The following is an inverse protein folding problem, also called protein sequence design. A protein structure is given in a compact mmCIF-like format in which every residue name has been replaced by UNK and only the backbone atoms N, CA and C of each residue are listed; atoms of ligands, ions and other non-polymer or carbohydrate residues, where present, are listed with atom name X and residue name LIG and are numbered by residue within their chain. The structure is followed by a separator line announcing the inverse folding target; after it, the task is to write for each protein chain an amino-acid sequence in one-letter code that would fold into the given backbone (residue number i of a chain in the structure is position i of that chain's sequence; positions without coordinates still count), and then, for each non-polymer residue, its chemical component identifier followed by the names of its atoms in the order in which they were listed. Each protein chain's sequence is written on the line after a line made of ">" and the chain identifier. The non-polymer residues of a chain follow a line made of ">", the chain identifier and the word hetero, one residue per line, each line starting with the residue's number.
data_IF_368904048791
#
_entry.id   IF_368904048791
#
_cell.length_a   1.000
_cell.length_b   1.000
_cell.length_c   1.000
_cell.angle_alpha   90.00
_cell.angle_beta   90.00
_cell.angle_gamma   90.00
#
_symmetry.space_group_name_H-M   'P 1'
#
loop_
_entity.id
_entity.type
_entity.pdbx_description
1 polymer ?
#
# COMPACT_ATOMS: atom_id res chain seq x y z
N UNK A 1 -10.37 -1.08 13.17
CA UNK A 1 -9.17 -0.08 13.10
C UNK A 1 -9.57 0.88 12.31
N UNK A 2 -9.66 1.14 10.96
CA UNK A 2 -9.64 1.84 9.73
C UNK A 2 -10.46 3.28 10.23
N UNK A 3 -12.24 2.79 10.61
CA UNK A 3 -12.68 3.38 10.91
C UNK A 3 -12.76 4.29 12.00
N UNK A 4 -11.75 3.94 13.21
CA UNK A 4 -11.65 4.70 14.16
C UNK A 4 -10.48 5.77 13.51
N UNK A 5 -9.93 5.82 12.84
CA UNK A 5 -8.54 6.39 12.54
C UNK A 5 -9.55 7.94 11.62
N UNK A 6 -10.35 7.38 11.14
CA UNK A 6 -11.00 8.08 9.59
C UNK A 6 -12.33 8.84 10.84
N UNK A 7 -12.29 8.66 12.25
CA UNK A 7 -13.14 9.89 12.83
C UNK A 7 -11.92 10.24 14.05
N UNK A 8 -11.35 9.64 14.54
CA UNK A 8 -10.47 10.26 16.09
C UNK A 8 -8.97 10.17 15.34
N UNK A 9 -8.74 10.03 14.33
CA UNK A 9 -6.76 10.67 14.46
C UNK A 9 -6.62 12.11 14.56
N UNK A 10 -7.17 12.75 13.71
CA UNK A 10 -7.69 14.20 13.87
C UNK A 10 -7.94 15.58 15.30
N UNK A 11 -8.27 14.18 15.94
CA UNK A 11 -8.57 14.72 17.40
C UNK A 11 -7.47 14.22 17.90
N UNK A 12 -6.67 12.93 17.77
CA UNK A 12 -5.80 13.11 18.68
C UNK A 12 -4.42 14.01 18.22
N UNK A 13 -4.66 14.24 17.40
CA UNK A 13 -3.00 15.32 16.84
C UNK A 13 -2.72 16.23 17.68
N UNK A 14 -2.26 16.96 18.50
CA UNK A 14 -1.72 18.28 19.28
C UNK A 14 -1.86 19.46 18.67
N UNK A 15 -1.44 19.30 17.06
CA UNK A 15 -1.56 20.31 16.44
C UNK A 15 -2.91 20.98 16.14
N UNK A 16 -3.77 20.03 16.11
CA UNK A 16 -5.56 19.96 15.49
C UNK A 16 -6.18 20.28 17.02
N UNK A 17 -5.87 19.52 18.03
CA UNK A 17 -6.85 19.72 19.13
C UNK A 17 -6.31 20.08 20.29
N UNK A 18 -6.12 20.87 20.48
CA UNK A 18 -5.69 21.65 21.99
C UNK A 18 -6.25 21.28 23.37
N UNK A 19 -7.38 20.47 23.36
CA UNK A 19 -8.25 19.84 24.46
C UNK A 19 -7.01 18.19 24.89
N UNK A 20 -6.56 17.95 25.77
CA UNK A 20 -5.91 16.87 26.33
C UNK A 20 -6.61 15.74 26.91
N UNK A 21 -7.69 16.64 27.65
CA UNK A 21 -8.30 15.58 28.66
C UNK A 21 -9.11 14.64 27.76
N UNK A 22 -10.04 15.42 26.46
CA UNK A 22 -9.96 14.62 25.37
C UNK A 22 -9.13 13.75 24.80
N UNK A 23 -8.02 14.33 23.99
CA UNK A 23 -6.73 13.14 23.70
C UNK A 23 -6.83 12.22 24.33
N UNK A 24 -6.59 12.04 25.86
CA UNK A 24 -6.40 11.36 26.72
C UNK A 24 -7.66 9.90 27.16
N UNK A 25 -8.83 10.31 26.75
CA UNK A 25 -9.91 9.72 26.74
C UNK A 25 -9.99 9.13 25.25
N UNK A 26 -9.46 9.54 24.21
CA UNK A 26 -9.58 9.28 23.13
C UNK A 26 -8.25 8.07 22.83
N UNK A 27 -7.18 8.42 23.30
CA UNK A 27 -6.19 6.92 23.69
C UNK A 27 -6.45 6.11 24.17
N UNK A 28 -6.78 6.66 25.58
CA UNK A 28 -7.30 5.27 26.57
C UNK A 28 -8.72 4.05 25.51
N UNK A 29 -9.31 4.78 24.53
CA UNK A 29 -10.30 4.48 23.86
C UNK A 29 -9.52 3.55 23.17
N UNK A 30 -8.75 4.00 22.21
CA UNK A 30 -7.74 3.30 21.83
C UNK A 30 -7.31 2.31 21.97
N UNK A 31 -6.21 2.34 22.87
CA UNK A 31 -5.86 1.25 23.96
C UNK A 31 -6.72 0.21 24.15
N UNK A 32 -7.69 0.31 24.77
CA UNK A 32 -9.03 -0.35 24.86
C UNK A 32 -9.18 -1.30 23.01
N UNK A 33 -9.57 -0.64 22.79
CA UNK A 33 -10.10 -1.00 21.37
C UNK A 33 -9.13 -2.28 20.89
N UNK A 34 -7.68 -1.81 20.59
CA UNK A 34 -6.64 -2.86 20.49
C UNK A 34 -6.16 -3.53 21.42
N UNK A 35 -6.11 -3.88 22.71
CA UNK A 35 -6.72 -4.58 23.99
C UNK A 35 -7.30 -5.93 23.62
N UNK A 36 -8.87 -5.08 23.13
CA UNK A 36 -9.78 -6.38 22.73
C UNK A 36 -9.61 -6.77 21.39
N UNK A 37 -8.95 -6.58 20.11
CA UNK A 37 -8.35 -6.94 19.38
C UNK A 37 -6.95 -8.07 19.40
N UNK A 38 -6.62 -7.58 20.58
CA UNK A 38 -5.10 -8.58 21.35
C UNK A 38 -5.70 -10.38 21.43
N UNK A 39 -7.12 -9.49 22.58
CA UNK A 39 -7.64 -10.98 23.15
C UNK A 39 -8.54 -11.42 22.14
N UNK A 40 -8.82 -11.26 21.20
CA UNK A 40 -9.80 -12.15 19.85
C UNK A 40 -8.57 -12.42 19.37
N UNK A 41 -7.36 -12.07 19.07
CA UNK A 41 -6.01 -12.99 18.33
C UNK A 41 -5.52 -13.58 19.24
N UNK A 42 -5.29 -13.39 20.64
CA UNK A 42 -5.19 -14.18 21.70
C UNK A 42 -6.11 -15.81 21.45
N UNK A 43 -7.32 -15.71 21.59
CA UNK A 43 -8.27 -16.50 21.24
C UNK A 43 -8.63 -17.40 20.41
N UNK A 44 -7.83 -16.88 19.07
CA UNK A 44 -7.63 -17.68 17.92
C UNK A 44 -6.40 -18.28 18.13
N UNK A 45 -5.31 -17.86 18.93
CA UNK A 45 -4.03 -18.46 18.78
C UNK A 45 -4.13 -19.86 19.91
N UNK A 46 -4.94 -19.48 20.90
CA UNK A 46 -5.40 -21.00 21.76
C UNK A 46 -6.12 -21.73 21.29
N UNK A 47 -6.51 -21.99 20.09
CA UNK A 47 -7.31 -22.77 19.28
C UNK A 47 -6.45 -23.56 18.18
N UNK A 48 -5.41 -23.50 18.01
CA UNK A 48 -4.02 -23.81 17.13
C UNK A 48 -3.43 -24.50 18.14
N UNK A 49 -2.76 -25.32 16.89
CA UNK A 49 -1.28 -26.38 17.78
C UNK A 49 -0.20 -24.93 16.85
N UNK A 50 0.45 -24.30 18.05
CA UNK A 50 1.50 -23.03 18.08
C UNK A 50 2.63 -24.24 17.57
N UNK A 51 3.00 -25.20 17.55
CA UNK A 51 4.25 -25.68 17.40
C UNK A 51 4.30 -26.50 16.05
N UNK A 52 3.00 -26.23 15.47
CA UNK A 52 2.55 -26.62 13.69
C UNK A 52 2.48 -25.76 12.98
N UNK A 53 1.96 -24.46 13.74
CA UNK A 53 1.70 -23.09 12.65
C UNK A 53 2.45 -21.79 12.65
N UNK A 54 2.86 -21.10 11.73
CA UNK A 54 2.82 -19.88 11.87
C UNK A 54 2.21 -18.79 11.39
N UNK A 55 1.89 -17.40 12.52
CA UNK A 55 0.71 -17.05 12.43
C UNK A 55 1.58 -15.76 11.80
N UNK A 56 0.98 -15.25 10.78
CA UNK A 56 1.24 -14.18 10.62
C UNK A 56 -0.02 -12.65 10.54
N UNK A 57 0.42 -11.68 10.51
CA UNK A 57 -0.37 -10.59 11.48
C UNK A 57 0.36 -9.51 10.17
N UNK A 58 -0.44 -8.61 9.83
CA UNK A 58 -0.14 -7.55 8.55
C UNK A 58 -1.30 -6.17 8.42
N UNK A 59 -0.93 -5.25 8.45
CA UNK A 59 -1.45 -4.36 7.98
C UNK A 59 -1.73 -4.00 6.52
N UNK A 60 -2.60 -3.55 5.80
CA UNK A 60 -2.84 -2.97 4.37
C UNK A 60 -2.26 -1.46 4.27
N UNK A 61 -2.25 -0.60 5.09
CA UNK A 61 -2.02 0.27 5.13
C UNK A 61 -1.89 0.72 6.69
N UNK A 62 -1.21 1.77 6.81
CA UNK A 62 -1.25 3.02 8.21
C UNK A 62 -2.13 4.40 8.15
N UNK A 63 -2.05 5.12 8.77
CA UNK A 63 -2.99 6.27 8.94
C UNK A 63 -2.64 7.53 9.35
N UNK A 64 -2.41 8.56 9.24
CA UNK A 64 -1.83 9.90 9.45
C UNK A 64 -2.87 10.93 9.46
N UNK A 65 -2.70 12.56 10.53
CA UNK A 65 -3.28 13.25 10.75
C UNK A 65 -3.20 14.37 9.82
N UNK A 66 -4.16 14.65 9.05
CA UNK A 66 -4.53 16.03 8.14
C UNK A 66 -3.78 17.31 8.82
N UNK A 67 -3.07 18.56 8.56
CA UNK A 67 -2.58 19.59 8.65
C UNK A 67 -3.59 20.70 8.89
N UNK A 68 -3.36 21.14 10.37
CA UNK A 68 -4.69 22.44 9.68
C UNK A 68 -5.99 22.19 9.78
N UNK A 69 -6.93 20.88 10.17
CA UNK A 69 -8.35 20.54 9.67
C UNK A 69 -9.14 21.70 10.69
N UNK A 70 -8.89 22.15 11.28
CA UNK A 70 -9.69 23.27 12.20
C UNK A 70 -9.72 24.45 11.89
N UNK A 71 -8.96 24.49 10.70
CA UNK A 71 -8.76 26.35 10.40
C UNK A 71 -9.71 26.55 9.91
N UNK A 72 -10.28 28.55 9.66
CA UNK A 72 -11.37 28.30 9.35
C UNK A 72 -11.12 28.23 7.60
N UNK A 73 -10.04 28.38 7.11
CA UNK A 73 -9.92 28.89 5.88
C UNK A 73 -9.17 27.13 5.46
N UNK A 74 -9.49 25.97 5.92
CA UNK A 74 -9.37 25.21 5.92
C UNK A 74 -9.74 24.29 4.40
N UNK A 75 -8.76 23.76 3.64
CA UNK A 75 -9.95 23.13 2.33
C UNK A 75 -8.91 21.72 2.03
N UNK A 76 -10.41 20.90 1.98
CA UNK A 76 -9.06 20.04 1.49
C UNK A 76 -8.23 19.71 0.24
N UNK A 77 -7.31 19.16 0.36
CA UNK A 77 -6.80 19.22 -1.04
C UNK A 77 -6.83 18.44 -2.05
N UNK A 78 -7.86 18.95 -3.88
CA UNK A 78 -7.98 18.17 -4.27
C UNK A 78 -7.28 18.46 -5.80
N UNK A 79 -6.99 17.49 -6.61
CA UNK A 79 -5.50 17.95 -7.83
C UNK A 79 -7.32 18.27 -8.87
N UNK A 80 -8.28 17.88 -8.62
CA UNK A 80 -9.01 18.21 -9.81
C UNK A 80 -9.31 20.02 -9.69
N UNK A 81 -9.23 21.05 -8.80
CA UNK A 81 -9.07 22.10 -8.78
C UNK A 81 -7.83 22.92 -9.41
N UNK A 82 -6.52 22.12 -8.97
CA UNK A 82 -5.33 22.59 -9.82
C UNK A 82 -5.46 22.22 -11.61
N UNK A 83 -6.02 21.50 -11.73
CA UNK A 83 -6.49 20.92 -12.93
C UNK A 83 -7.33 21.78 -13.43
N UNK A 84 -8.43 22.60 -12.58
CA UNK A 84 -9.60 23.90 -13.39
C UNK A 84 -8.69 24.72 -13.83
N UNK A 85 -8.16 25.25 -12.67
CA UNK A 85 -7.34 26.04 -12.28
C UNK A 85 -5.97 26.94 -13.45
N UNK A 86 -5.82 25.82 -14.19
CA UNK A 86 -4.80 25.42 -15.32
C UNK A 86 -5.41 25.47 -16.68
N UNK A 87 -6.96 24.85 -16.83
CA UNK A 87 -7.48 24.79 -17.93
C UNK A 87 -7.54 23.65 -18.40
N UNK A 88 -7.00 22.78 -17.58
CA UNK A 88 -6.70 21.34 -18.16
C UNK A 88 -8.33 20.53 -17.98
N UNK A 89 -8.27 20.98 -16.85
CA UNK A 89 -10.31 20.46 -16.53
C UNK A 89 -11.33 21.54 -16.61
N UNK A 90 -12.58 21.16 -17.13
CA UNK A 90 -13.72 22.15 -17.29
C UNK A 90 -15.12 21.79 -16.78
N UNK A 91 -15.40 22.31 -15.67
CA UNK A 91 -16.88 22.06 -14.84
C UNK A 91 -17.74 22.54 -15.08
N UNK A 92 -19.32 22.26 -14.67
CA UNK A 92 -20.21 23.31 -15.02
C UNK A 92 -21.42 22.98 -13.80
N UNK A 93 -22.07 23.87 -12.84
CA UNK A 93 -22.68 23.81 -12.32
C UNK A 93 -24.23 22.86 -13.14
N UNK A 94 -24.42 21.82 -12.56
CA UNK A 94 -25.89 21.12 -13.32
C UNK A 94 -27.33 22.11 -12.26
N UNK A 95 -27.89 22.64 -13.04
CA UNK A 95 -29.11 23.15 -12.78
C UNK A 95 -30.14 22.57 -11.87
N UNK A 96 -30.32 21.29 -12.24
CA UNK A 96 -31.43 20.27 -11.27
C UNK A 96 -30.98 19.60 -10.20
N UNK A 97 -29.04 19.52 -9.97
CA UNK A 97 -29.26 18.61 -9.20
C UNK A 97 -28.07 19.41 -7.90
N UNK A 98 -27.34 21.13 -8.53
CA UNK A 98 -27.02 21.87 -8.13
C UNK A 98 -25.18 21.08 -7.67
N UNK A 99 -25.07 19.55 -8.64
CA UNK A 99 -23.78 19.43 -8.38
C UNK A 99 -22.78 19.59 -10.02
N UNK A 100 -21.46 19.30 -9.38
CA UNK A 100 -21.05 20.00 -10.54
C UNK A 100 -20.79 19.22 -11.05
N UNK A 101 -20.69 19.16 -12.16
CA UNK A 101 -20.46 17.92 -13.47
C UNK A 101 -19.26 18.45 -14.70
N UNK A 102 -19.08 17.46 -15.09
CA UNK A 102 -17.35 17.66 -15.89
C UNK A 102 -17.92 17.52 -17.57
N UNK A 103 -17.28 19.07 -18.17
CA UNK A 103 -17.57 19.41 -19.71
C UNK A 103 -16.20 18.27 -20.87
N UNK A 104 -16.93 17.01 -20.73
CA UNK A 104 -15.55 16.13 -21.59
C UNK A 104 -15.34 16.80 -22.76
N UNK A 105 -16.24 17.48 -23.42
CA UNK A 105 -15.37 18.00 -24.99
C UNK A 105 -14.65 19.42 -24.50
N UNK A 106 -14.39 20.23 -23.61
CA UNK A 106 -13.74 21.03 -22.80
C UNK A 106 -12.27 20.41 -22.05
N UNK A 107 -12.72 19.32 -21.56
CA UNK A 107 -11.71 18.50 -20.70
C UNK A 107 -10.68 17.61 -21.16
N UNK A 108 -9.44 18.04 -20.82
CA UNK A 108 -8.05 17.31 -21.23
C UNK A 108 -7.20 16.17 -20.64
N UNK A 109 -7.91 16.23 -18.91
CA UNK A 109 -7.46 15.57 -17.90
C UNK A 109 -8.18 15.72 -16.60
N UNK A 110 -8.36 14.75 -15.84
CA UNK A 110 -9.42 14.11 -14.66
C UNK A 110 -8.58 13.66 -13.81
N UNK A 111 -8.75 13.97 -12.74
CA UNK A 111 -8.14 12.99 -11.47
C UNK A 111 -9.39 12.21 -10.40
N UNK A 112 -9.09 10.97 -10.60
CA UNK A 112 -10.27 10.03 -10.51
C UNK A 112 -9.29 8.86 -9.37
N UNK A 113 -10.07 8.43 -8.30
CA UNK A 113 -9.23 7.54 -7.16
C UNK A 113 -8.07 8.14 -6.31
N UNK A 114 -8.34 9.73 -6.25
CA UNK A 114 -7.38 9.79 -5.08
C UNK A 114 -6.29 10.16 -5.76
N UNK A 115 -5.59 9.26 -6.73
CA UNK A 115 -3.89 10.02 -7.28
C UNK A 115 -3.73 9.38 -8.81
N UNK A 116 -4.53 9.00 -9.07
CA UNK A 116 -4.73 8.40 -10.74
C UNK A 116 -5.23 9.89 -11.46
N UNK A 117 -4.51 10.65 -12.79
CA UNK A 117 -4.47 11.99 -13.70
C UNK A 117 -4.97 10.81 -14.58
N UNK A 118 -5.87 10.51 -15.60
CA UNK A 118 -6.17 10.32 -16.69
C UNK A 118 -6.66 11.69 -17.70
N UNK A 119 -5.90 11.74 -18.96
CA UNK A 119 -5.84 12.32 -20.00
C UNK A 119 -7.33 11.53 -20.95
N UNK A 120 -8.39 12.54 -21.40
CA UNK A 120 -9.18 12.60 -22.28
C UNK A 120 -8.70 12.22 -23.65
N UNK A 121 -8.05 10.99 -23.97
CA UNK A 121 -7.26 10.42 -24.98
C UNK A 121 -8.24 10.39 -26.57
N UNK A 122 -8.46 10.81 -27.50
CA UNK A 122 -9.20 10.68 -28.36
C UNK A 122 -8.96 9.01 -28.89
N UNK A 123 -10.48 8.51 -29.34
CA UNK A 123 -10.58 7.10 -29.69
C UNK A 123 -10.23 6.02 -28.39
N UNK A 124 -9.86 6.34 -27.27
CA UNK A 124 -9.87 5.79 -25.94
C UNK A 124 -11.23 6.18 -24.98
N UNK A 125 -11.50 7.24 -25.05
CA UNK A 125 -13.05 7.87 -24.34
C UNK A 125 -13.68 8.39 -25.12
N UNK A 126 -15.08 8.63 -24.80
CA UNK A 126 -16.18 8.57 -26.36
C UNK A 126 -16.39 10.44 -26.42
N UNK A 127 -15.47 11.22 -25.40
CA UNK A 127 -15.40 12.75 -25.66
C UNK A 127 -13.45 12.95 -26.12
N UNK A 128 -13.27 11.90 -25.88
CA UNK A 128 -11.53 12.30 -26.30
C UNK A 128 -11.54 12.79 -27.16
N UNK A 129 -10.76 14.49 -26.70
CA UNK A 129 -9.91 15.30 -27.54
C UNK A 129 -8.57 15.36 -27.23
N UNK A 130 -7.92 14.98 -26.68
CA UNK A 130 -6.55 14.96 -26.86
C UNK A 130 -6.13 13.88 -28.01
N UNK A 131 -5.15 14.48 -28.86
CA UNK A 131 -4.93 13.62 -29.79
C UNK A 131 -3.40 12.96 -29.59
N UNK A 132 -3.06 11.72 -29.82
CA UNK A 132 -1.90 10.92 -29.46
C UNK A 132 -0.46 11.81 -29.70
N UNK A 133 -0.43 12.25 -30.55
CA UNK A 133 0.82 13.27 -30.75
C UNK A 133 0.76 14.31 -29.66
N UNK A 134 -0.04 14.47 -28.65
CA UNK A 134 -0.20 15.57 -27.91
C UNK A 134 0.08 14.74 -26.62
N UNK A 135 0.03 13.70 -26.27
CA UNK A 135 -0.51 12.81 -25.41
C UNK A 135 0.91 12.98 -23.90
N UNK A 136 1.73 13.06 -24.19
CA UNK A 136 3.22 13.41 -23.35
C UNK A 136 3.38 14.50 -23.47
N UNK A 137 2.86 15.88 -24.04
CA UNK A 137 2.57 17.11 -24.07
C UNK A 137 1.74 17.69 -22.69
N UNK A 138 0.68 17.20 -22.95
CA UNK A 138 -0.55 16.82 -21.65
C UNK A 138 -0.14 16.52 -20.04
N UNK A 139 0.82 15.17 -20.52
CA UNK A 139 1.81 14.67 -19.17
C UNK A 139 2.22 15.54 -18.41
N UNK A 140 2.84 15.83 -19.52
CA UNK A 140 4.17 17.56 -18.85
C UNK A 140 3.37 18.50 -17.93
N UNK A 141 2.24 19.00 -19.12
CA UNK A 141 1.70 20.07 -18.19
C UNK A 141 0.42 19.66 -16.97
N UNK A 142 0.18 18.62 -16.75
CA UNK A 142 -0.33 18.17 -15.74
C UNK A 142 0.77 17.86 -14.31
N UNK A 143 1.96 17.30 -14.37
CA UNK A 143 2.69 17.36 -13.79
C UNK A 143 3.41 18.63 -13.29
N UNK A 144 3.74 19.45 -13.92
CA UNK A 144 4.21 20.85 -14.24
C UNK A 144 2.91 21.47 -13.05
N UNK A 145 1.79 21.33 -13.63
CA UNK A 145 0.37 22.35 -12.92
C UNK A 145 0.60 21.45 -11.28
N UNK A 146 0.82 20.36 -11.40
CA UNK A 146 0.79 19.63 -9.66
C UNK A 146 2.08 20.02 -8.83
N UNK A 147 3.43 20.14 -9.70
CA UNK A 147 4.47 21.11 -8.71
C UNK A 147 4.42 22.35 -8.45
N UNK A 148 3.90 23.36 -9.90
CA UNK A 148 3.52 24.44 -9.19
C UNK A 148 2.77 24.71 -8.17
N UNK A 149 1.67 24.48 -8.03
CA UNK A 149 0.85 24.24 -6.44
C UNK A 149 1.27 24.53 -5.56
N UNK A 150 0.99 25.42 -4.92
CA UNK A 150 1.83 25.51 -3.28
C UNK A 150 0.04 26.21 -2.46
N UNK A 151 -0.33 25.38 -1.27
CA UNK A 151 -1.17 25.78 -0.85
C UNK A 151 -0.94 27.03 0.03
N UNK A 152 -2.06 27.85 -0.09
CA UNK A 152 -2.31 28.82 0.27
C UNK A 152 -2.29 29.01 1.94
N UNK A 153 -2.96 28.12 2.42
CA UNK A 153 -2.80 28.37 3.74
C UNK A 153 -1.64 28.17 4.44
N UNK A 154 -0.85 27.04 4.40
CA UNK A 154 0.31 27.24 4.71
C UNK A 154 1.58 26.93 4.21
N UNK A 155 1.29 27.52 2.77
CA UNK A 155 2.72 27.98 1.71
C UNK A 155 3.33 26.68 1.21
N UNK A 156 3.10 25.73 1.97
CA UNK A 156 3.34 24.20 1.56
C UNK A 156 3.26 23.72 -0.02
N UNK A 157 4.36 23.19 -0.32
CA UNK A 157 3.93 22.19 -1.79
C UNK A 157 3.68 20.53 -1.49
N UNK A 158 2.19 20.22 -1.57
CA UNK A 158 1.63 18.96 -1.18
C UNK A 158 1.86 17.94 -1.65
N UNK A 159 2.48 17.99 -3.14
CA UNK A 159 3.24 17.05 -4.34
C UNK A 159 4.28 16.77 -3.66
N UNK A 160 4.16 15.27 -3.29
CA UNK A 160 5.82 14.61 -2.79
C UNK A 160 6.70 14.02 -4.11
N UNK A 161 5.71 13.34 -5.27
CA UNK A 161 6.02 12.90 -6.21
C UNK A 161 4.82 13.85 -7.85
N UNK A 162 5.08 13.49 -8.32
CA UNK A 162 4.19 13.12 -9.67
C UNK A 162 5.04 12.82 -11.41
N UNK A 163 4.34 11.08 -11.31
CA UNK A 163 5.18 10.56 -12.16
C UNK A 163 4.37 10.28 -13.60
N UNK A 164 5.19 10.54 -14.73
CA UNK A 164 3.97 9.45 -16.10
C UNK A 164 3.90 8.29 -15.56
N UNK A 165 3.02 7.56 -16.17
CA UNK A 165 2.62 6.51 -16.12
C UNK A 165 3.48 5.36 -16.78
N UNK A 166 4.35 5.86 -18.28
CA UNK A 166 5.63 4.87 -18.15
C UNK A 166 6.52 4.42 -16.87
N UNK A 167 7.19 5.59 -16.08
CA UNK A 167 7.75 5.82 -14.79
C UNK A 167 7.34 5.51 -13.34
N UNK A 168 6.29 4.87 -13.65
CA UNK A 168 5.25 4.50 -12.46
C UNK A 168 5.69 3.01 -11.95
N UNK A 169 6.17 2.47 -13.29
CA UNK A 169 6.53 0.74 -12.59
C UNK A 169 7.23 1.09 -11.62
N UNK A 170 8.08 1.95 -11.30
CA UNK A 170 9.20 1.92 -9.99
C UNK A 170 8.57 1.67 -8.91
N UNK A 171 7.38 2.22 -8.50
CA UNK A 171 6.36 2.14 -7.08
C UNK A 171 5.50 1.40 -7.20
N UNK A 172 5.94 0.15 -8.07
CA UNK A 172 4.40 -0.94 -8.50
C UNK A 172 2.94 -0.78 -9.30
N UNK A 173 3.27 0.17 -9.97
CA UNK A 173 1.96 0.99 -10.68
C UNK A 173 2.45 0.54 -11.69
N UNK A 174 1.81 -0.29 -12.83
CA UNK A 174 1.69 -0.33 -14.23
C UNK A 174 0.81 -0.89 -14.70
N UNK A 175 0.40 -0.93 -16.20
CA UNK A 175 -1.23 -1.73 -16.65
C UNK A 175 -1.72 -0.35 -17.25
N UNK A 176 -2.92 -1.08 -17.71
CA UNK A 176 -3.50 -0.06 -18.73
C UNK A 176 -4.78 0.37 -17.63
N UNK A 177 -4.94 0.20 -16.04
CA UNK A 177 -5.88 0.55 -15.49
C UNK A 177 -5.18 1.47 -14.61
N UNK A 178 -3.57 2.01 -14.68
CA UNK A 178 -3.58 3.19 -14.02
C UNK A 178 -3.30 4.16 -14.78
N UNK A 179 -3.50 5.93 -13.95
CA UNK A 179 -3.76 7.18 -14.60
C UNK A 179 -2.47 7.04 -15.40
N UNK A 180 -2.75 7.79 -16.44
CA UNK A 180 -1.41 8.46 -17.22
C UNK A 180 -0.54 9.35 -16.46
N UNK A 181 -1.25 10.46 -15.69
CA UNK A 181 0.06 10.61 -14.99
C UNK A 181 -0.41 9.87 -12.89
N UNK A 182 0.56 9.59 -12.25
CA UNK A 182 0.45 9.07 -10.76
C UNK A 182 0.87 10.04 -10.23
N UNK A 183 0.60 10.47 -9.04
CA UNK A 183 0.99 11.36 -8.48
C UNK A 183 0.65 10.95 -6.72
N UNK A 184 1.60 10.89 -5.53
CA UNK A 184 1.66 11.39 -4.43
C UNK A 184 1.48 12.33 -3.72
N UNK A 185 1.26 12.74 -2.77
CA UNK A 185 1.42 14.14 -1.23
C UNK A 185 1.84 13.25 0.13
N UNK A 186 2.98 14.58 0.68
CA UNK A 186 3.11 14.46 1.70
C UNK A 186 2.44 14.30 2.99
N UNK A 187 2.75 13.75 3.90
CA UNK A 187 1.96 13.09 4.82
C UNK A 187 1.15 13.72 5.96
N UNK A 188 1.20 15.26 5.63
CA UNK A 188 0.19 16.32 6.63
C UNK A 188 -0.51 16.51 5.46
N UNK A 189 -0.87 16.18 4.17
CA UNK A 189 -1.56 16.64 3.42
C UNK A 189 -2.98 16.29 3.69
N UNK A 190 -4.14 16.50 3.84
CA UNK A 190 -5.73 16.18 4.08
C UNK A 190 -5.97 14.88 3.55
N UNK A 191 -7.05 13.87 4.63
CA UNK A 191 -6.81 12.99 4.25
C UNK A 191 -5.97 12.05 5.13
N UNK A 192 -6.65 10.76 5.52
CA UNK A 192 -6.15 10.28 6.53
C UNK A 192 -4.91 8.58 6.11
N UNK A 193 -5.40 8.90 4.59
CA UNK A 193 -4.46 7.64 4.07
C UNK A 193 -4.83 7.65 2.51
N UNK A 194 -4.33 6.62 1.31
CA UNK A 194 -4.77 6.27 0.21
C UNK A 194 -4.06 7.34 -0.87
N UNK A 195 -3.60 8.42 -0.57
CA UNK A 195 -2.77 9.42 -1.82
C UNK A 195 -1.83 9.58 -0.94
N UNK A 196 -1.00 9.78 0.47
CA UNK A 196 0.46 9.81 0.79
C UNK A 196 0.93 8.74 0.69
N UNK A 197 2.38 9.05 1.02
CA UNK A 197 3.32 7.62 0.80
C UNK A 197 3.61 6.68 2.00
N UNK A 198 3.99 5.47 1.34
CA UNK A 198 3.64 4.36 2.41
C UNK A 198 4.79 4.69 3.48
N UNK A 199 5.78 5.88 3.02
CA UNK A 199 6.89 6.10 4.11
C UNK A 199 6.95 7.26 5.06
N UNK A 200 5.36 7.72 4.47
CA UNK A 200 4.80 8.52 5.38
C UNK A 200 4.76 8.83 6.34
N UNK A 201 5.01 9.87 7.69
CA UNK A 201 4.78 10.52 8.82
C UNK A 201 4.22 11.64 9.25
N UNK A 202 3.58 11.57 10.15
CA UNK A 202 3.34 12.76 10.14
C UNK A 202 2.42 12.99 11.84
N UNK A 203 2.67 13.77 12.71
CA UNK A 203 2.30 13.98 13.91
C UNK A 203 2.11 12.71 14.88
N UNK A 204 0.81 12.00 15.02
CA UNK A 204 0.97 11.11 16.11
C UNK A 204 0.76 9.74 14.87
N UNK A 205 1.10 10.10 13.53
CA UNK A 205 0.49 8.95 12.63
C UNK A 205 1.63 8.14 11.73
N UNK A 206 1.46 6.71 11.37
CA UNK A 206 2.21 6.55 10.16
C UNK A 206 1.59 6.05 9.08
N UNK A 207 2.03 6.26 7.67
CA UNK A 207 0.89 4.89 6.94
C UNK A 207 2.19 3.75 6.78
N UNK A 208 2.90 3.75 7.92
CA UNK A 208 3.85 2.29 7.53
C UNK A 208 2.52 0.92 8.38
N UNK A 209 2.37 -0.03 7.58
CA UNK A 209 1.82 -1.22 8.29
C UNK A 209 2.38 -1.78 9.23
N UNK A 210 1.51 -2.46 9.38
CA UNK A 210 2.15 -3.57 10.60
C UNK A 210 2.60 -4.92 10.17
N UNK A 211 3.52 -5.59 10.54
CA UNK A 211 3.46 -7.16 10.15
C UNK A 211 4.34 -7.73 11.41
N UNK A 212 3.97 -9.08 11.85
CA UNK A 212 4.09 -9.01 12.76
C UNK A 212 4.48 -11.01 12.02
N UNK A 213 4.90 -11.83 12.67
CA UNK A 213 5.33 -13.01 12.69
C UNK A 213 6.07 -14.04 13.85
N UNK A 214 5.09 -15.02 13.78
CA UNK A 214 5.62 -16.23 15.01
C UNK A 214 5.22 -17.53 14.66
N UNK A 215 6.24 -18.64 14.90
CA UNK A 215 5.81 -20.05 14.15
C UNK A 215 6.74 -20.72 14.48
N UNK A 216 6.97 -22.10 14.26
CA UNK A 216 8.17 -23.40 13.91
C UNK A 216 8.95 -22.01 12.91
N UNK A 217 10.70 -22.48 13.31
CA UNK A 217 11.41 -21.96 12.45
C UNK A 217 11.60 -20.40 12.40
N UNK A 218 11.08 -19.51 12.41
CA UNK A 218 10.85 -18.36 12.93
C UNK A 218 11.57 -17.73 14.19
N UNK A 219 12.44 -16.54 14.03
CA UNK A 219 12.96 -15.84 14.82
C UNK A 219 12.34 -15.63 15.90
N UNK A 220 12.82 -15.31 17.27
CA UNK A 220 12.20 -14.59 18.25
C UNK A 220 12.98 -13.28 18.62
N UNK A 221 12.31 -12.37 18.97
CA UNK A 221 12.51 -10.82 19.55
C UNK A 221 13.51 -10.03 18.75
N UNK A 222 13.24 -10.50 17.38
CA UNK A 222 13.84 -9.77 16.17
C UNK A 222 12.56 -8.73 15.71
N UNK A 223 13.45 -7.65 15.73
CA UNK A 223 12.81 -6.59 14.47
C UNK A 223 13.50 -6.47 13.23
N UNK A 224 12.97 -6.69 12.20
CA UNK A 224 13.05 -6.34 11.08
C UNK A 224 14.25 -4.97 10.63
N UNK A 225 15.04 -4.72 10.34
CA UNK A 225 15.54 -3.05 9.34
C UNK A 225 15.12 -2.68 8.13
N UNK A 226 15.01 -4.01 7.37
CA UNK A 226 14.89 -4.20 5.93
C UNK A 226 13.26 -3.91 5.93
N UNK A 227 13.14 -2.78 4.44
CA UNK A 227 11.48 -2.54 4.06
C UNK A 227 10.72 -4.08 3.94
N UNK A 228 10.39 -4.31 4.32
CA UNK A 228 8.60 -5.37 3.54
C UNK A 228 8.21 -5.07 2.96
N UNK A 229 7.38 -5.40 1.99
CA UNK A 229 6.38 -5.36 1.02
C UNK A 229 5.19 -6.05 1.30
N UNK A 230 4.11 -5.67 1.13
CA UNK A 230 2.93 -5.78 1.51
C UNK A 230 3.00 -7.67 0.32
N UNK A 231 3.77 -7.06 -1.33
CA UNK A 231 4.05 -7.77 -1.96
C UNK A 231 5.00 -9.52 -1.21
N UNK A 232 5.74 -9.10 -0.62
CA UNK A 232 6.53 -9.95 -0.09
C UNK A 232 5.92 -11.18 1.06
N UNK A 233 5.14 -11.32 1.27
CA UNK A 233 4.18 -11.68 2.04
C UNK A 233 3.85 -13.10 1.69
N UNK A 234 3.33 -12.85 0.39
CA UNK A 234 2.40 -14.53 -0.17
C UNK A 234 3.85 -15.41 -0.80
N UNK A 235 4.98 -14.77 -1.28
CA UNK A 235 6.08 -15.36 -1.58
C UNK A 235 6.22 -16.50 -0.29
N UNK A 236 6.60 -15.63 0.66
CA UNK A 236 6.88 -15.93 1.94
C UNK A 236 6.30 -16.89 2.81
N UNK A 237 4.88 -16.79 2.35
CA UNK A 237 3.91 -18.26 3.25
C UNK A 237 4.37 -19.32 1.69
N UNK A 238 4.84 -19.05 0.86
CA UNK A 238 4.47 -20.47 -0.01
C UNK A 238 5.96 -21.25 0.74
N UNK A 239 6.84 -20.38 0.36
CA UNK A 239 8.47 -20.76 1.22
C UNK A 239 7.90 -21.55 1.99
N UNK A 240 7.82 -20.71 2.80
CA UNK A 240 7.87 -21.69 4.68
C UNK A 240 6.94 -22.80 4.70
N UNK A 241 6.04 -22.97 3.67
CA UNK A 241 5.02 -23.92 3.74
C UNK A 241 5.67 -25.01 2.81
N UNK A 242 6.34 -25.01 1.48
CA UNK A 242 6.73 -25.36 0.38
C UNK A 242 5.52 -25.69 -0.41
N UNK A 243 4.88 -24.60 -0.65
CA UNK A 243 3.82 -24.35 -1.46
C UNK A 243 4.08 -23.76 -3.02
N UNK A 244 3.33 -23.85 -3.66
CA UNK A 244 3.86 -23.59 -5.43
C UNK A 244 3.92 -22.25 -5.15
N UNK A 245 4.26 -21.79 -6.00
CA UNK A 245 4.47 -19.81 -6.00
C UNK A 245 3.18 -19.39 -6.96
N UNK A 246 2.44 -18.92 -6.80
CA UNK A 246 1.67 -18.03 -8.05
C UNK A 246 2.64 -17.50 -9.05
N UNK A 247 2.26 -17.76 -10.59
CA UNK A 247 3.11 -17.53 -11.52
C UNK A 247 3.57 -15.64 -11.46
N UNK A 248 2.58 -15.43 -11.18
CA UNK A 248 2.44 -13.62 -11.15
C UNK A 248 2.88 -12.82 -9.74
N UNK A 249 3.84 -13.57 -9.15
CA UNK A 249 3.77 -13.45 -7.34
C UNK A 249 5.30 -12.33 -8.10
N UNK A 250 5.87 -11.25 -7.54
CA UNK A 250 6.49 -10.19 -7.99
C UNK A 250 7.48 -9.56 -6.69
N UNK A 251 6.66 -10.37 -5.16
CA UNK A 251 7.56 -10.09 -3.95
C UNK A 251 8.19 -10.61 -4.18
N UNK A 252 9.57 -10.94 -2.94
CA UNK A 252 10.55 -11.67 -2.18
C UNK A 252 10.17 -12.07 -0.98
N UNK A 253 11.12 -12.89 -0.93
CA UNK A 253 11.18 -13.84 0.35
C UNK A 253 11.89 -13.06 1.75
N UNK A 254 11.03 -13.19 2.60
CA UNK A 254 11.19 -12.44 3.71
C UNK A 254 12.98 -13.44 4.46
N UNK A 255 13.70 -13.60 4.07
CA UNK A 255 14.62 -14.75 4.63
C UNK A 255 15.03 -13.99 6.02
N UNK A 256 15.23 -13.23 6.40
CA UNK A 256 15.70 -12.52 8.00
C UNK A 256 14.54 -13.21 8.88
N UNK A 257 13.57 -13.48 8.40
CA UNK A 257 12.72 -14.30 9.45
C UNK A 257 12.84 -15.22 9.93
N UNK A 258 13.60 -16.27 9.26
CA UNK A 258 13.90 -17.49 9.56
C UNK A 258 15.06 -18.08 10.20
N UNK A 259 15.10 -18.96 11.54
CA UNK A 259 16.36 -19.12 12.77
C UNK A 259 17.08 -19.48 11.59
N UNK A 260 16.80 -20.39 9.96
CA UNK A 260 18.20 -20.95 9.00
C UNK A 260 17.58 -20.50 7.85
N UNK A 261 17.97 -19.81 6.76
CA UNK A 261 17.09 -19.51 5.77
C UNK A 261 17.30 -20.21 4.91
N UNK A 262 17.87 -21.22 4.97
CA UNK A 262 18.54 -22.27 4.06
C UNK A 262 17.54 -23.94 4.04
N UNK A 263 16.95 -23.91 5.35
CA UNK A 263 16.40 -24.83 6.05
C UNK A 263 15.83 -26.24 5.28
N UNK A 264 14.63 -24.80 3.98
CA UNK A 264 14.30 -25.95 2.78
C UNK A 264 15.31 -26.72 1.56
N UNK A 265 16.85 -26.13 1.50
CA UNK A 265 17.77 -26.31 0.58
C UNK A 265 18.52 -27.81 1.66
N UNK A 266 18.27 -27.91 2.66
CA UNK A 266 18.81 -28.58 3.41
C UNK A 266 18.05 -29.58 3.35
N UNK A 267 16.82 -29.48 4.19
CA UNK A 267 15.95 -30.66 3.65
C UNK A 267 15.64 -31.45 2.40
N UNK A 268 15.75 -30.87 1.32
CA UNK A 268 15.86 -31.24 -0.42
C UNK A 268 17.41 -32.33 -0.47
N UNK A 269 18.77 -31.59 0.18
CA UNK A 269 19.61 -32.41 0.32
C UNK A 269 19.66 -33.69 0.77
N UNK A 270 19.50 -33.71 1.94
CA UNK A 270 18.81 -34.52 3.16
C UNK A 270 17.89 -35.80 2.26
N UNK A 271 17.25 -35.26 1.54
CA UNK A 271 15.92 -36.47 0.75
C UNK A 271 16.94 -36.75 -0.47
N UNK A 272 17.47 -36.31 -0.94
CA UNK A 272 18.60 -36.75 -2.73
C UNK A 272 19.09 -37.46 -2.10
N UNK A 273 19.99 -37.40 -0.73
CA UNK A 273 21.03 -38.43 -0.49
C UNK A 273 20.45 -39.62 0.30
N UNK A 274 19.52 -39.31 0.57
CA UNK A 274 18.24 -40.52 1.01
C UNK A 274 18.04 -41.27 0.17
N UNK A 275 17.35 -40.67 -0.82
CA UNK A 275 17.21 -41.51 -1.96
C UNK A 275 18.30 -41.97 -2.80
N UNK A 276 19.32 -41.75 -3.20
CA UNK A 276 20.52 -42.65 -3.71
C UNK A 276 20.67 -43.07 -2.65
N UNK A 277 20.70 -43.24 -1.31
CA UNK A 277 21.38 -44.10 -0.99
C UNK A 277 20.37 -45.71 -0.98
N UNK A 278 19.02 -45.24 -0.92
CA UNK A 278 18.08 -46.53 -1.14
C UNK A 278 17.82 -47.03 -2.85
N UNK A 279 18.05 -46.23 -3.43
CA UNK A 279 18.43 -46.61 -4.84
C UNK A 279 19.44 -47.60 -4.98
N UNK A 280 20.69 -46.97 -4.26
CA UNK A 280 21.46 -48.24 -4.68
C UNK A 280 21.81 -49.43 -4.02
N UNK A 281 20.88 -49.74 -2.60
CA UNK A 281 20.30 -50.55 -1.53
C UNK A 281 20.02 -51.37 -3.00
N UNK A 282 18.19 -50.93 -3.53
CA UNK A 282 17.66 -51.69 -4.19
C UNK A 282 18.32 -52.39 -5.24
N UNK A 283 19.21 -51.71 -6.11
CA UNK A 283 20.03 -52.26 -6.80
C UNK A 283 20.91 -53.42 -6.95
N UNK A 284 21.52 -53.09 -5.94
CA UNK A 284 22.90 -54.10 -5.12
C UNK A 284 21.56 -55.27 -4.93
N UNK A 285 20.82 -54.96 -4.32
CA UNK A 285 19.57 -56.42 -3.67
C UNK A 285 19.27 -56.76 -5.29
N UNK A 286 18.45 -56.37 -6.16
CA UNK A 286 18.17 -57.10 -8.01
C UNK A 286 19.14 -57.79 -8.20
N UNK A 287 20.61 -56.62 -7.99
CA UNK A 287 21.73 -57.84 -8.61
C UNK A 287 21.72 -59.16 -7.55
N UNK A 288 21.93 -59.12 -6.61
CA UNK A 288 22.35 -60.48 -5.68
C UNK A 288 21.15 -61.49 -6.02
N UNK A 289 19.73 -61.55 -5.82
CA UNK A 289 18.04 -61.89 -6.28
C UNK A 289 18.23 -62.33 -7.64
N UNK A 290 18.54 -61.72 -8.54
CA UNK A 290 18.30 -62.21 -10.14
C UNK A 290 17.30 -62.12 -10.61
N UNK A 291 16.33 -61.28 -9.54
CA UNK A 291 15.18 -60.38 -9.85
C UNK A 291 15.35 -59.21 -10.91
N UNK A 292 14.83 -59.01 -12.04
CA UNK A 292 15.21 -58.57 -12.84
C UNK A 292 13.54 -58.18 -13.57
#
# INVERSE_FOLDING_TARGET
>A
PDLFYHRFINLLEPTNNKDEELRKKIEDAERKFYTSLDRMVGKIIDAIDEEKTIIIITSDHGAVPSENVNHPEYKHFNANDILKKKGLLYTEIDEETGMEKIIWEKTKAVCVLSCYVFINLKGKYPHGIVEESEYEKVQNEIIKALYDYTDPLTGKKPIAFALKKQDARIIGLYGDKIGDVVYGVNPEVSGEHGRQLTTGEYGVGSMKGVFIVKGPGIKRGVVLERTVWLTDIVPTICFALDLPVPKDCEGAIIYQIFEDPDFKRKEFEKMKKNYERIKKAIETEKFLTHSY
#
